data_IF_415317802471
#
_entry.id   IF_415317802471
#
_cell.length_a   1.000
_cell.length_b   1.000
_cell.length_c   1.000
_cell.angle_alpha   90.00
_cell.angle_beta   90.00
_cell.angle_gamma   90.00
#
_symmetry.space_group_name_H-M   'P 1'
#
loop_
_entity.id
_entity.type
_entity.pdbx_description
1 polymer ?
#
# COMPACT_ATOMS: atom_id res chain seq x y z
N UNK A 1 -27.57 4.16 17.14
CA UNK A 1 -26.46 4.56 17.15
C UNK A 1 -25.91 2.63 16.76
N UNK A 2 -25.12 2.57 15.59
CA UNK A 2 -24.83 1.10 15.43
C UNK A 2 -24.02 0.47 16.06
N UNK A 3 -23.75 -0.53 17.03
CA UNK A 3 -22.87 -1.03 17.94
C UNK A 3 -21.94 -1.79 16.92
N UNK A 4 -22.41 -2.42 15.53
CA UNK A 4 -21.67 -3.31 14.50
C UNK A 4 -20.49 -2.84 14.44
N UNK A 5 -19.63 -3.75 14.76
CA UNK A 5 -18.08 -4.10 15.23
C UNK A 5 -18.21 -4.59 13.71
N UNK A 6 -16.82 -4.05 13.31
CA UNK A 6 -16.61 -4.52 12.52
C UNK A 6 -16.13 -6.27 12.12
N UNK A 7 -16.55 -7.23 11.20
CA UNK A 7 -16.40 -8.66 11.78
C UNK A 7 -14.57 -8.68 12.74
N UNK A 8 -14.62 -9.25 13.51
CA UNK A 8 -13.08 -9.48 14.21
C UNK A 8 -12.16 -10.04 13.13
N UNK A 9 -10.64 -9.53 12.70
CA UNK A 9 -9.93 -9.71 11.77
C UNK A 9 -9.37 -11.29 12.61
N UNK A 10 -10.21 -12.20 11.17
CA UNK A 10 -9.47 -13.74 11.70
C UNK A 10 -7.83 -13.68 11.91
N UNK A 11 -7.61 -14.01 12.90
CA UNK A 11 -6.12 -14.54 13.43
C UNK A 11 -5.40 -15.44 12.68
N UNK A 12 -5.66 -16.28 12.28
CA UNK A 12 -5.12 -17.41 11.53
C UNK A 12 -4.85 -16.29 9.93
N UNK A 13 -6.02 -16.00 9.43
CA UNK A 13 -5.52 -15.64 8.33
C UNK A 13 -4.69 -14.11 8.53
N UNK A 14 -4.45 -13.15 9.50
CA UNK A 14 -3.73 -12.25 9.58
C UNK A 14 -2.37 -12.55 9.96
N UNK A 15 -2.41 -13.87 10.83
CA UNK A 15 -0.79 -14.39 10.78
C UNK A 15 -0.35 -14.86 9.51
N UNK A 16 -1.10 -15.50 8.33
CA UNK A 16 -0.61 -16.06 7.40
C UNK A 16 -0.04 -14.95 6.34
N UNK A 17 -1.10 -13.66 6.47
CA UNK A 17 -0.66 -12.28 5.97
C UNK A 17 0.71 -11.73 5.83
N UNK A 18 1.01 -11.44 7.26
CA UNK A 18 2.36 -11.52 7.97
C UNK A 18 3.34 -11.73 8.12
N UNK A 19 2.99 -13.53 7.89
CA UNK A 19 4.53 -14.42 7.61
C UNK A 19 4.82 -14.56 6.05
N UNK A 20 3.21 -13.76 4.93
CA UNK A 20 4.15 -14.04 4.04
C UNK A 20 5.21 -12.87 3.09
N UNK A 21 6.41 -13.57 3.02
CA UNK A 21 7.47 -12.79 2.44
C UNK A 21 7.17 -12.79 0.38
N UNK A 22 7.59 -11.74 0.36
CA UNK A 22 7.60 -10.93 -1.16
C UNK A 22 8.97 -10.41 -1.18
N UNK A 23 9.25 -10.95 -2.20
CA UNK A 23 10.96 -10.24 -2.31
C UNK A 23 10.96 -8.92 -3.39
N UNK A 24 9.68 -8.99 -4.49
CA UNK A 24 9.78 -8.08 -5.19
C UNK A 24 8.09 -8.20 -5.51
N UNK A 25 7.50 -6.95 -5.77
CA UNK A 25 6.11 -6.53 -6.00
C UNK A 25 5.64 -6.49 -7.08
N UNK A 26 4.73 -7.35 -7.15
CA UNK A 26 3.91 -8.32 -8.25
C UNK A 26 3.20 -7.18 -9.39
N UNK A 27 3.31 -7.55 -10.67
CA UNK A 27 2.92 -6.58 -11.72
C UNK A 27 1.72 -5.93 -11.92
N UNK A 28 0.67 -6.33 -10.71
CA UNK A 28 -0.74 -5.61 -10.57
C UNK A 28 -0.86 -3.98 -9.81
N UNK A 29 0.69 -4.34 -8.57
CA UNK A 29 0.94 -3.43 -7.17
C UNK A 29 2.04 -2.28 -8.25
N UNK A 30 2.94 -2.59 -9.20
CA UNK A 30 3.64 -1.29 -10.27
C UNK A 30 2.59 -1.21 -10.99
N UNK A 31 1.37 -1.89 -11.59
CA UNK A 31 0.13 -1.23 -12.57
C UNK A 31 -0.18 -0.14 -11.93
N UNK A 32 -0.63 -0.10 -10.60
CA UNK A 32 -1.74 0.70 -9.94
C UNK A 32 -1.10 1.99 -9.56
N UNK A 33 0.29 1.09 -8.58
CA UNK A 33 1.67 2.41 -8.31
C UNK A 33 1.79 3.54 -9.29
N UNK A 34 2.16 3.68 -10.58
CA UNK A 34 2.28 3.55 -11.67
C UNK A 34 0.98 4.62 -11.75
N UNK A 35 -0.05 4.13 -11.72
CA UNK A 35 -1.73 4.99 -12.26
C UNK A 35 -1.56 6.00 -11.11
N UNK A 36 -1.25 5.55 -9.88
CA UNK A 36 -1.35 6.83 -8.97
C UNK A 36 -0.42 7.92 -8.87
N UNK A 37 0.74 7.45 -9.62
CA UNK A 37 2.20 8.81 -8.92
C UNK A 37 1.60 9.25 -10.48
N UNK A 38 1.10 8.78 -11.76
CA UNK A 38 1.25 9.88 -12.75
C UNK A 38 -0.42 11.08 -11.99
N UNK A 39 -1.23 10.58 -10.78
CA UNK A 39 -1.95 11.67 -10.87
C UNK A 39 -1.83 12.71 -9.29
N UNK A 40 -0.77 12.06 -9.14
CA UNK A 40 0.28 12.79 -8.08
C UNK A 40 0.23 14.73 -8.51
N UNK A 41 0.17 14.56 -9.69
CA UNK A 41 0.25 16.38 -10.14
C UNK A 41 -1.00 16.93 -10.00
N UNK A 42 -2.14 16.31 -9.56
CA UNK A 42 -3.15 16.98 -9.07
C UNK A 42 -3.34 17.78 -7.57
N UNK A 43 -2.78 16.65 -6.81
CA UNK A 43 -2.27 17.44 -5.48
C UNK A 43 -1.65 18.30 -5.09
N UNK A 44 -3.01 19.12 -4.42
CA UNK A 44 -1.57 20.63 -4.64
C UNK A 44 -1.25 21.16 -3.19
N UNK A 45 -1.31 20.34 -1.99
CA UNK A 45 -0.71 20.33 -1.04
C UNK A 45 0.00 18.71 -1.19
N UNK A 46 1.53 19.02 -1.23
CA UNK A 46 2.58 18.33 -1.45
C UNK A 46 3.03 17.80 0.18
N UNK A 47 2.94 16.80 0.62
CA UNK A 47 3.79 16.74 1.95
C UNK A 47 5.31 16.51 1.75
N UNK A 48 5.83 17.34 3.15
CA UNK A 48 7.21 17.11 3.11
C UNK A 48 7.93 15.76 3.25
N UNK A 49 7.00 14.63 3.60
CA UNK A 49 8.19 13.56 4.26
C UNK A 49 6.52 12.62 4.14
N UNK A 50 6.72 11.43 3.72
CA UNK A 50 5.62 10.35 3.70
C UNK A 50 6.00 9.32 4.18
N UNK A 51 5.51 7.97 4.62
CA UNK A 51 5.72 7.00 5.29
C UNK A 51 5.45 5.54 3.98
N UNK A 52 5.89 5.02 3.92
CA UNK A 52 5.62 3.86 3.09
C UNK A 52 5.66 2.59 3.91
N UNK A 53 4.56 2.02 4.89
CA UNK A 53 4.87 0.55 5.36
C UNK A 53 4.89 -0.69 4.79
N UNK A 54 4.44 -0.71 3.66
CA UNK A 54 5.00 -1.84 2.92
C UNK A 54 5.17 -1.81 1.31
N UNK A 55 6.34 -1.39 0.94
CA UNK A 55 6.69 -0.62 -0.15
C UNK A 55 6.34 -1.83 -1.43
N UNK A 56 7.17 -3.21 -0.87
CA UNK A 56 6.77 -4.38 -1.85
C UNK A 56 5.53 -4.90 -1.95
N UNK A 57 4.72 -4.25 -1.36
CA UNK A 57 3.32 -4.56 -1.91
C UNK A 57 2.17 -3.76 -2.29
N UNK A 58 2.96 -2.11 -2.15
CA UNK A 58 2.55 -1.22 -2.99
C UNK A 58 3.29 -0.95 -4.03
N UNK A 59 4.14 -1.49 -4.61
CA UNK A 59 4.77 -0.97 -5.86
C UNK A 59 6.39 -0.44 -5.62
N UNK A 60 7.42 -1.03 -5.59
CA UNK A 60 8.69 -0.57 -5.54
C UNK A 60 9.10 0.34 -6.58
N UNK A 61 8.86 0.28 -7.98
CA UNK A 61 8.97 0.96 -9.02
C UNK A 61 8.76 2.77 -8.61
N UNK A 62 7.32 2.72 -8.61
CA UNK A 62 6.79 4.64 -7.52
C UNK A 62 7.09 4.93 -6.67
N UNK A 63 7.44 3.95 -5.78
CA UNK A 63 8.41 3.95 -4.18
C UNK A 63 9.47 4.59 -4.32
N UNK A 64 9.88 4.07 -5.14
CA UNK A 64 11.91 4.78 -5.56
C UNK A 64 12.14 5.62 -6.32
N UNK A 65 10.61 6.23 -7.14
CA UNK A 65 10.36 7.83 -7.95
C UNK A 65 10.49 8.46 -6.73
N UNK A 66 9.63 8.35 -5.96
CA UNK A 66 9.06 8.95 -5.05
C UNK A 66 9.87 9.17 -3.70
N UNK A 67 10.34 8.54 -3.04
CA UNK A 67 11.27 8.63 -2.00
C UNK A 67 12.53 9.93 -2.25
#
# INVERSE_FOLDING_TARGET
MSSERPPTIDPPAARRWAARTQDASAWLHEEVARRMEERLQWIKLQPQAWADWEPVRGGLTAHAKLA
#
